data_IF_904729476567
#
_entry.id   IF_904729476567
#
_cell.length_a   1.000
_cell.length_b   1.000
_cell.length_c   1.000
_cell.angle_alpha   90.00
_cell.angle_beta   90.00
_cell.angle_gamma   90.00
#
_symmetry.space_group_name_H-M   'P 1'
#
loop_
_entity.id
_entity.type
_entity.pdbx_description
1 polymer ?
#
# COMPACT_ATOMS: atom_id res chain seq x y z
N UNK A 1 -8.56 17.80 -1.02
CA UNK A 1 -6.98 18.36 -0.49
C UNK A 1 -6.57 18.46 0.72
N UNK A 2 -7.53 18.90 2.00
CA UNK A 2 -7.16 19.07 3.37
C UNK A 2 -6.87 17.74 3.74
N UNK A 3 -8.11 16.62 3.41
CA UNK A 3 -8.05 15.21 4.25
C UNK A 3 -6.30 14.44 3.69
N UNK A 4 -6.04 14.41 1.91
CA UNK A 4 -4.63 13.83 2.02
C UNK A 4 -3.70 14.27 2.14
N UNK A 5 -3.77 15.49 2.10
CA UNK A 5 -2.50 16.16 3.29
C UNK A 5 -2.48 15.75 4.08
N UNK A 6 -3.70 15.97 5.09
CA UNK A 6 -3.45 15.34 6.58
C UNK A 6 -2.80 13.76 6.90
N UNK A 7 -3.76 12.71 5.80
CA UNK A 7 -3.23 11.60 5.90
C UNK A 7 -1.45 11.12 5.29
N UNK A 8 -1.01 12.23 4.39
CA UNK A 8 0.24 11.88 3.76
C UNK A 8 1.01 12.22 5.27
N UNK A 9 1.20 13.46 5.73
CA UNK A 9 1.72 13.51 7.25
C UNK A 9 1.80 12.46 8.30
N UNK A 10 0.17 12.19 8.50
CA UNK A 10 0.00 11.24 9.62
C UNK A 10 0.73 9.98 9.64
N UNK A 11 0.24 9.44 8.32
CA UNK A 11 1.33 8.24 7.74
C UNK A 11 2.46 8.31 7.69
N UNK A 12 2.96 9.08 7.35
CA UNK A 12 4.31 9.50 7.88
C UNK A 12 5.29 9.19 8.86
N UNK A 13 4.41 10.26 9.75
CA UNK A 13 4.74 10.29 11.20
C UNK A 13 4.48 8.56 11.97
N UNK A 14 3.54 8.46 11.40
CA UNK A 14 2.97 6.74 11.89
C UNK A 14 4.50 5.04 11.23
N UNK A 15 4.87 6.04 10.19
CA UNK A 15 5.61 4.98 9.20
C UNK A 15 7.23 4.99 10.20
N UNK A 16 6.92 6.41 10.91
CA UNK A 16 8.94 6.48 11.37
C UNK A 16 8.51 6.05 12.60
N UNK A 17 7.32 5.86 13.45
CA UNK A 17 7.11 5.11 14.72
C UNK A 17 7.09 4.01 14.49
N UNK A 18 6.57 3.28 13.67
CA UNK A 18 6.50 1.76 13.36
C UNK A 18 8.20 1.16 13.27
N UNK A 19 8.90 2.26 12.44
CA UNK A 19 10.50 1.79 12.28
C UNK A 19 11.33 1.97 13.42
N UNK A 20 10.55 2.87 14.50
CA UNK A 20 11.84 3.41 15.45
C UNK A 20 11.43 2.58 16.80
N UNK A 21 10.17 2.99 17.16
CA UNK A 21 9.49 2.73 18.56
C UNK A 21 8.33 1.58 18.82
N UNK A 22 7.31 1.67 17.78
CA UNK A 22 6.49 0.76 17.95
C UNK A 22 6.59 -0.20 18.48
N UNK A 23 7.06 -1.22 18.23
CA UNK A 23 7.57 -2.36 18.56
C UNK A 23 8.46 -2.55 20.18
N UNK A 24 8.48 -2.01 20.63
CA UNK A 24 9.39 -2.12 22.33
C UNK A 24 8.06 -1.90 22.64
N UNK A 25 6.96 -1.07 22.17
CA UNK A 25 5.98 -0.72 22.88
C UNK A 25 4.60 -1.69 23.24
N UNK A 26 4.44 -2.06 21.97
CA UNK A 26 3.64 -3.25 21.64
C UNK A 26 3.94 -5.02 21.93
N UNK A 27 5.52 -4.98 22.31
CA UNK A 27 5.29 -6.32 22.87
C UNK A 27 4.95 -6.32 23.91
N UNK A 28 3.80 -5.77 25.10
CA UNK A 28 3.57 -5.54 26.22
C UNK A 28 1.85 -6.13 25.95
N UNK A 29 2.12 -6.10 24.53
CA UNK A 29 0.20 -6.56 24.70
C UNK A 29 0.29 -7.70 23.53
N UNK A 30 1.35 -7.67 22.46
CA UNK A 30 1.16 -8.79 21.53
C UNK A 30 2.31 -9.57 21.71
N UNK A 31 2.05 -10.87 21.29
CA UNK A 31 3.04 -11.95 21.10
C UNK A 31 4.54 -11.36 20.38
N UNK A 32 5.23 -12.13 21.04
CA UNK A 32 6.90 -11.48 20.51
C UNK A 32 7.35 -13.04 19.47
N UNK A 33 7.61 -12.80 18.67
CA UNK A 33 7.95 -14.27 17.64
C UNK A 33 9.65 -13.97 17.15
N UNK A 34 9.88 -15.04 16.66
CA UNK A 34 11.89 -14.57 16.42
C UNK A 34 11.94 -14.72 14.84
N UNK A 35 11.62 -13.86 13.96
CA UNK A 35 11.69 -13.89 12.79
C UNK A 35 13.36 -13.96 12.35
N UNK A 36 14.29 -13.72 13.07
CA UNK A 36 15.97 -13.23 12.95
C UNK A 36 16.48 -14.66 12.83
N UNK A 37 15.80 -15.81 12.20
CA UNK A 37 16.47 -17.21 11.60
C UNK A 37 17.06 -16.96 10.83
N UNK A 38 18.32 -17.30 10.57
CA UNK A 38 19.44 -17.32 9.41
C UNK A 38 18.84 -17.88 8.02
N UNK A 39 18.94 -16.75 7.11
CA UNK A 39 18.56 -16.94 5.84
C UNK A 39 19.50 -17.23 4.36
N UNK A 40 19.41 -19.05 4.69
CA UNK A 40 19.90 -19.66 3.99
C UNK A 40 18.77 -19.76 2.76
N UNK A 41 19.05 -19.17 1.52
CA UNK A 41 18.24 -19.44 0.38
C UNK A 41 16.90 -20.36 0.32
N UNK A 42 15.87 -19.73 0.29
CA UNK A 42 15.75 -19.61 -1.50
C UNK A 42 14.24 -18.53 -1.35
N UNK A 43 13.99 -18.51 -2.61
CA UNK A 43 12.57 -17.47 -2.59
C UNK A 43 12.62 -15.85 -1.74
N UNK A 44 13.93 -15.15 -1.33
CA UNK A 44 13.55 -14.03 -1.15
C UNK A 44 13.39 -13.30 -2.75
N UNK A 45 11.81 -12.85 -2.46
CA UNK A 45 11.24 -11.97 -4.74
C UNK A 45 12.86 -11.13 -4.33
N UNK A 46 13.47 -10.85 -5.46
CA UNK A 46 14.61 -10.39 -5.44
C UNK A 46 14.47 -8.35 -5.14
N UNK A 47 14.68 -7.94 -3.72
CA UNK A 47 13.84 -6.69 -3.53
C UNK A 47 15.23 -5.83 -3.41
N UNK A 48 16.45 -6.61 -3.60
CA UNK A 48 18.03 -6.13 -3.65
C UNK A 48 18.50 -6.10 -5.47
N UNK A 49 17.26 -6.01 -6.52
CA UNK A 49 17.87 -6.20 -7.93
C UNK A 49 18.03 -4.60 -7.89
N UNK A 50 19.68 -4.25 -7.76
CA UNK A 50 20.23 -3.09 -8.19
C UNK A 50 20.09 -2.04 -9.88
N UNK A 51 20.07 -1.19 -9.67
CA UNK A 51 19.90 -0.56 -11.02
C UNK A 51 20.35 -1.24 -12.10
N UNK A 52 21.61 -1.98 -12.21
CA UNK A 52 22.31 -2.50 -13.44
C UNK A 52 21.11 -3.47 -13.69
N UNK A 53 20.56 -4.01 -13.12
CA UNK A 53 19.41 -5.03 -13.26
C UNK A 53 18.39 -5.07 -14.68
N UNK A 54 18.24 -3.45 -13.90
CA UNK A 54 17.30 -2.87 -15.61
C UNK A 54 17.91 -2.76 -16.91
N UNK A 55 19.63 -2.71 -17.15
CA UNK A 55 20.29 -2.76 -18.23
C UNK A 55 20.96 -4.28 -18.79
N UNK A 56 20.57 -5.23 -17.65
CA UNK A 56 20.73 -6.17 -18.69
C UNK A 56 19.84 -6.58 -20.04
N UNK A 57 20.86 -7.59 -21.06
CA UNK A 57 20.12 -7.47 -22.17
C UNK A 57 19.41 -8.84 -22.58
N UNK A 58 18.03 -8.13 -22.73
CA UNK A 58 16.50 -8.67 -22.87
C UNK A 58 15.39 -8.79 -21.92
N UNK A 59 16.16 -8.12 -20.70
CA UNK A 59 15.17 -8.18 -19.40
C UNK A 59 14.37 -6.65 -19.89
N UNK A 60 14.91 -5.72 -20.66
CA UNK A 60 14.27 -4.11 -21.25
C UNK A 60 13.03 -4.61 -21.27
N UNK A 61 12.99 -5.44 -22.71
CA UNK A 61 11.46 -5.88 -23.41
C UNK A 61 10.29 -6.40 -22.59
N UNK A 62 11.08 -6.81 -21.45
CA UNK A 62 10.26 -7.25 -20.97
C UNK A 62 9.48 -6.88 -19.43
N UNK A 63 10.51 -5.62 -19.36
CA UNK A 63 9.92 -4.48 -18.21
C UNK A 63 8.53 -3.61 -19.37
N UNK A 64 9.21 -3.53 -20.38
CA UNK A 64 8.06 -2.57 -21.45
C UNK A 64 6.97 -3.31 -21.46
N UNK A 65 7.19 -4.25 -21.36
CA UNK A 65 5.77 -5.45 -21.94
C UNK A 65 5.07 -5.17 -21.14
N UNK A 66 5.25 -5.24 -19.48
CA UNK A 66 5.06 -5.00 -17.89
C UNK A 66 3.92 -3.91 -18.18
N UNK A 67 4.94 -2.65 -18.44
CA UNK A 67 4.23 -1.29 -18.70
C UNK A 67 3.54 -1.38 -19.41
N UNK A 68 3.65 -1.51 -20.66
CA UNK A 68 2.46 -1.87 -21.82
C UNK A 68 1.10 -2.17 -21.35
N UNK A 69 1.38 -2.81 -20.33
CA UNK A 69 0.34 -3.67 -20.03
C UNK A 69 -0.79 -2.89 -18.92
N UNK A 70 0.13 -2.56 -18.08
CA UNK A 70 -0.12 -1.46 -17.18
C UNK A 70 -1.32 -0.24 -17.63
N UNK A 71 -0.35 0.16 -18.56
CA UNK A 71 -0.96 1.40 -19.44
C UNK A 71 -2.08 0.95 -19.77
N UNK A 72 -2.09 -0.38 -20.92
CA UNK A 72 -3.40 -0.80 -21.52
C UNK A 72 -4.29 -1.14 -20.65
N UNK A 73 -3.98 -1.24 -19.03
CA UNK A 73 -5.26 -1.42 -18.22
C UNK A 73 -5.82 -0.22 -18.07
N UNK A 74 -4.80 0.74 -17.40
CA UNK A 74 -5.67 2.26 -17.07
C UNK A 74 -6.02 2.97 -18.34
N UNK A 75 -5.82 2.77 -19.90
CA UNK A 75 -6.41 3.19 -21.19
C UNK A 75 -7.55 2.62 -20.99
N UNK A 76 -7.91 1.23 -20.78
CA UNK A 76 -8.69 0.45 -21.34
C UNK A 76 -10.22 1.18 -19.63
N UNK A 77 -9.31 1.04 -18.59
CA UNK A 77 -10.36 1.64 -17.52
C UNK A 77 -10.79 2.93 -17.57
N UNK A 78 -10.21 3.89 -18.06
CA UNK A 78 -10.59 5.51 -18.24
C UNK A 78 -11.56 5.31 -19.85
N UNK A 79 -11.28 4.48 -20.74
CA UNK A 79 -11.96 4.61 -22.02
C UNK A 79 -13.24 4.03 -21.41
N UNK A 80 -13.76 2.83 -20.81
CA UNK A 80 -15.00 2.46 -20.53
C UNK A 80 -15.61 3.69 -19.20
N UNK A 81 -14.71 4.21 -18.74
CA UNK A 81 -15.41 4.87 -17.63
C UNK A 81 -16.07 6.21 -17.77
N UNK A 82 -15.59 6.64 -19.11
CA UNK A 82 -15.91 7.45 -20.38
C UNK A 82 -17.82 7.25 -20.70
N UNK A 83 -17.73 6.29 -20.96
CA UNK A 83 -19.28 5.54 -21.34
C UNK A 83 -20.75 5.77 -20.49
N UNK A 84 -19.90 5.93 -18.91
CA UNK A 84 -20.74 5.95 -17.62
C UNK A 84 -20.54 7.46 -17.21
N UNK A 85 -22.36 7.68 -16.62
CA UNK A 85 -22.38 9.22 -15.87
C UNK A 85 -20.93 9.73 -15.27
N UNK A 86 -20.54 11.13 -15.16
CA UNK A 86 -19.36 12.35 -14.55
C UNK A 86 -19.59 11.71 -13.01
N UNK A 87 -20.77 11.55 -12.71
CA UNK A 87 -20.52 11.03 -11.67
C UNK A 87 -20.29 9.66 -10.78
N UNK A 88 -19.83 8.92 -11.65
CA UNK A 88 -19.48 7.65 -11.45
C UNK A 88 -18.11 7.16 -12.26
N UNK A 89 -17.79 8.00 -12.64
CA UNK A 89 -16.54 7.99 -13.49
C UNK A 89 -15.54 7.02 -12.63
N UNK A 90 -14.77 8.37 -11.83
CA UNK A 90 -13.52 8.44 -10.40
C UNK A 90 -13.96 6.71 -10.07
N UNK A 91 -15.50 6.46 -9.48
CA UNK A 91 -15.63 4.94 -9.11
C UNK A 91 -15.25 3.99 -10.25
N UNK A 92 -15.98 3.74 -11.16
CA UNK A 92 -15.62 3.14 -12.34
C UNK A 92 -14.81 3.16 -12.81
N UNK A 93 -13.11 3.81 -12.93
CA UNK A 93 -12.06 3.66 -13.40
C UNK A 93 -11.00 3.12 -12.22
N UNK A 94 -11.47 3.37 -10.80
CA UNK A 94 -10.61 2.51 -9.66
C UNK A 94 -11.06 1.26 -9.82
N UNK A 95 -12.21 0.86 -9.65
CA UNK A 95 -12.96 -0.61 -9.90
C UNK A 95 -12.42 -1.29 -11.04
N UNK A 96 -12.20 -0.68 -12.39
CA UNK A 96 -12.09 -1.56 -13.25
C UNK A 96 -10.40 -1.21 -13.34
N UNK A 97 -9.89 -0.47 -12.96
CA UNK A 97 -8.27 -0.96 -12.64
C UNK A 97 -7.93 -1.92 -11.82
N UNK A 98 -8.47 -2.01 -10.50
CA UNK A 98 -8.22 -2.58 -9.93
C UNK A 98 -8.64 -4.29 -10.19
N UNK A 99 -9.78 -4.40 -10.50
CA UNK A 99 -10.00 -5.80 -11.19
C UNK A 99 -9.27 -5.84 -12.65
N UNK A 100 -9.17 -5.26 -13.57
CA UNK A 100 -8.25 -6.04 -14.23
C UNK A 100 -6.81 -6.24 -13.89
N UNK A 101 -6.37 -5.23 -13.22
CA UNK A 101 -5.22 -5.42 -12.83
C UNK A 101 -5.04 -7.01 -11.45
N UNK A 102 -6.06 -7.42 -10.87
CA UNK A 102 -5.94 -8.88 -10.64
C UNK A 102 -6.38 -9.68 -11.06
N UNK A 103 -6.80 -9.52 -12.27
CA UNK A 103 -7.40 -10.62 -13.27
C UNK A 103 -5.96 -10.77 -14.13
N UNK A 104 -5.50 -10.06 -14.30
CA UNK A 104 -3.99 -9.98 -14.93
C UNK A 104 -3.02 -10.87 -14.36
N UNK A 105 -3.22 -10.41 -12.93
CA UNK A 105 -2.26 -11.42 -11.89
C UNK A 105 -2.29 -12.84 -11.68
N UNK A 106 -3.93 -13.30 -12.46
CA UNK A 106 -4.02 -14.84 -12.52
C UNK A 106 -2.92 -15.50 -13.68
N UNK A 107 -2.85 -14.63 -14.22
CA UNK A 107 -2.32 -15.41 -15.67
C UNK A 107 -0.70 -15.55 -15.07
N UNK A 108 -0.15 -16.55 -15.55
CA UNK A 108 1.32 -17.11 -15.35
C UNK A 108 2.36 -16.31 -15.90
N UNK A 109 2.11 -16.28 -17.15
CA UNK A 109 2.98 -15.19 -17.96
C UNK A 109 3.24 -14.10 -18.00
N UNK A 110 1.61 -13.24 -17.47
CA UNK A 110 2.10 -11.78 -16.54
C UNK A 110 2.68 -12.12 -15.03
N UNK A 111 2.40 -12.95 -14.06
CA UNK A 111 2.85 -13.02 -13.18
C UNK A 111 4.53 -13.04 -12.85
N UNK A 112 4.81 -13.85 -13.92
CA UNK A 112 6.18 -14.56 -14.43
C UNK A 112 7.15 -13.23 -15.12
N UNK A 113 6.24 -12.34 -15.38
CA UNK A 113 7.40 -10.74 -16.07
C UNK A 113 8.14 -10.40 -14.43
N UNK A 114 9.37 -10.11 -15.21
CA UNK A 114 10.61 -9.86 -14.31
C UNK A 114 10.88 -8.55 -14.03
N UNK A 115 10.96 -8.30 -13.06
CA UNK A 115 11.21 -6.50 -12.36
C UNK A 115 9.53 -5.68 -11.99
N UNK A 116 8.62 -6.40 -12.54
CA UNK A 116 7.28 -5.26 -12.27
C UNK A 116 6.68 -5.09 -11.28
N UNK A 117 6.98 -5.40 -9.99
CA UNK A 117 7.25 -5.10 -8.78
C UNK A 117 8.35 -3.74 -8.35
N UNK A 118 9.81 -3.98 -8.65
CA UNK A 118 10.63 -3.08 -8.42
C UNK A 118 10.33 -1.82 -9.06
N UNK A 119 9.50 -2.05 -10.79
CA UNK A 119 9.65 -1.10 -11.47
C UNK A 119 8.11 -0.20 -11.20
N UNK A 120 7.39 -0.83 -10.17
CA UNK A 120 6.29 -0.08 -9.58
C UNK A 120 6.40 0.56 -8.18
N UNK A 121 7.22 0.20 -7.74
CA UNK A 121 7.79 0.64 -6.50
C UNK A 121 8.76 1.83 -6.60
N UNK A 122 9.35 1.56 -7.95
CA UNK A 122 10.31 3.20 -8.18
C UNK A 122 9.21 3.89 -8.39
N UNK A 123 8.37 3.76 -9.17
CA UNK A 123 7.18 5.01 -9.48
C UNK A 123 6.29 5.25 -8.94
N UNK A 124 6.01 4.43 -7.42
CA UNK A 124 5.45 4.73 -6.34
C UNK A 124 6.35 5.64 -5.77
N UNK A 125 7.48 5.39 -5.50
CA UNK A 125 8.45 6.48 -4.65
C UNK A 125 8.48 7.92 -5.55
N UNK A 126 9.12 7.70 -7.04
CA UNK A 126 8.78 8.86 -7.96
C UNK A 126 7.73 9.96 -7.41
N UNK A 127 6.33 9.21 -7.64
CA UNK A 127 5.17 9.65 -6.76
C UNK A 127 4.94 10.44 -5.24
N UNK A 128 5.59 9.58 -4.58
CA UNK A 128 5.49 10.22 -3.44
C UNK A 128 6.42 11.16 -2.81
N UNK A 129 7.13 11.60 -3.54
CA UNK A 129 8.48 12.30 -3.73
C UNK A 129 8.10 13.64 -4.11
N UNK A 130 7.16 13.63 -5.41
CA UNK A 130 6.56 14.75 -6.21
C UNK A 130 5.77 15.21 -5.49
N UNK A 131 4.29 14.32 -4.82
CA UNK A 131 3.29 14.43 -3.91
C UNK A 131 4.04 15.65 -2.85
N UNK A 132 5.09 15.10 -2.05
CA UNK A 132 5.43 15.78 -0.95
C UNK A 132 6.69 16.77 -1.19
N UNK A 133 7.29 17.00 -2.36
CA UNK A 133 7.48 18.49 -2.60
C UNK A 133 6.40 19.62 -3.09
N UNK A 134 5.14 18.93 -3.72
CA UNK A 134 4.08 19.94 -3.33
C UNK A 134 3.31 20.37 -2.47
N UNK A 135 3.66 19.78 -1.18
CA UNK A 135 2.72 19.87 -0.06
C UNK A 135 2.99 21.24 0.46
N UNK A 136 2.43 21.90 0.98
CA UNK A 136 2.70 23.19 1.62
C UNK A 136 2.06 22.94 2.87
N UNK A 137 3.05 23.40 4.40
CA UNK A 137 2.61 23.33 5.52
C UNK A 137 2.33 23.90 6.08
N UNK A 138 2.29 25.34 5.20
CA UNK A 138 1.33 26.31 6.00
C UNK A 138 -0.19 26.21 6.00
N UNK A 139 -0.80 25.96 4.84
CA UNK A 139 -2.41 25.17 4.25
C UNK A 139 -2.59 24.12 4.96
N UNK A 140 -1.41 23.61 5.85
CA UNK A 140 -1.65 21.97 6.97
C UNK A 140 -2.22 22.84 8.12
N UNK A 141 -1.82 23.46 8.78
CA UNK A 141 -1.54 24.25 9.89
C UNK A 141 -2.98 25.37 9.82
N UNK A 142 -3.45 25.91 8.48
CA UNK A 142 -4.68 26.74 8.68
C UNK A 142 -6.01 26.67 8.06
N UNK A 143 -6.25 25.44 7.46
CA UNK A 143 -7.48 24.80 6.98
C UNK A 143 -7.41 23.21 7.54
N UNK A 144 -6.94 22.43 8.21
CA UNK A 144 -6.93 21.29 8.36
C UNK A 144 -7.51 21.12 9.64
N UNK A 145 -7.29 21.82 10.55
CA UNK A 145 -7.64 21.25 12.38
C UNK A 145 -8.47 20.19 12.42
N UNK A 146 -9.66 20.21 11.59
CA UNK A 146 -11.01 19.13 11.90
C UNK A 146 -10.54 18.12 11.37
N UNK A 147 -10.23 18.07 9.92
CA UNK A 147 -9.47 17.07 8.90
C UNK A 147 -8.48 16.43 9.51
N UNK A 148 -7.16 16.98 10.13
CA UNK A 148 -6.31 16.19 10.76
C UNK A 148 -7.09 15.54 11.93
N UNK A 149 -7.63 16.28 12.56
CA UNK A 149 -8.14 14.95 14.16
C UNK A 149 -9.31 13.81 13.62
N UNK A 150 -9.92 14.37 12.29
CA UNK A 150 -10.63 13.01 11.70
C UNK A 150 -9.69 11.87 11.18
N UNK A 151 -8.46 12.63 10.51
CA UNK A 151 -7.77 11.15 9.68
C UNK A 151 -6.99 10.98 10.86
N UNK A 152 -6.53 11.21 11.96
CA UNK A 152 -5.83 11.30 13.38
C UNK A 152 -6.89 9.96 13.67
N UNK A 153 -8.10 10.19 13.42
CA UNK A 153 -8.82 9.53 14.95
C UNK A 153 -8.88 7.85 13.66
N UNK A 154 -9.23 8.17 12.59
CA UNK A 154 -9.71 7.07 11.33
C UNK A 154 -8.41 6.21 11.75
N UNK A 155 -7.08 6.91 11.76
CA UNK A 155 -5.72 5.73 11.52
C UNK A 155 -5.47 5.38 12.86
N UNK A 156 -5.14 6.19 13.91
CA UNK A 156 -4.97 5.59 15.10
C UNK A 156 -6.31 4.64 15.73
N UNK A 157 -7.89 5.12 15.08
CA UNK A 157 -8.55 3.96 15.81
C UNK A 157 -8.43 2.89 14.87
N UNK A 158 -8.12 2.66 13.51
CA UNK A 158 -8.20 1.61 12.85
C UNK A 158 -6.87 0.72 13.17
N UNK A 159 -5.71 1.56 13.93
CA UNK A 159 -4.83 0.86 14.45
C UNK A 159 -4.94 -0.12 15.62
N UNK A 160 -5.83 0.70 16.30
CA UNK A 160 -6.10 0.15 17.61
C UNK A 160 -6.87 -0.98 17.99
N UNK A 161 -7.58 -0.73 16.17
CA UNK A 161 -8.66 -1.52 16.60
C UNK A 161 -7.89 -3.07 16.04
N UNK A 162 -7.14 -3.19 14.84
CA UNK A 162 -5.90 -3.90 14.20
C UNK A 162 -5.10 -4.70 15.36
N UNK A 163 -4.62 -3.47 15.96
CA UNK A 163 -3.72 -4.33 17.38
C UNK A 163 -4.70 -5.15 18.17
N UNK A 164 -5.86 -4.74 18.86
CA UNK A 164 -7.02 -5.73 19.71
C UNK A 164 -7.12 -6.89 19.15
N UNK A 165 -7.68 -6.94 17.90
CA UNK A 165 -7.79 -8.11 17.13
C UNK A 165 -6.64 -8.89 16.76
N UNK A 166 -5.83 -8.46 16.77
CA UNK A 166 -4.08 -9.20 16.83
C UNK A 166 -3.92 -9.80 18.11
N UNK A 167 -4.29 -8.89 19.17
CA UNK A 167 -4.12 -9.16 20.63
C UNK A 167 -5.37 -11.05 21.21
N UNK A 168 -6.42 -10.50 20.29
CA UNK A 168 -7.46 -11.63 20.12
C UNK A 168 -7.16 -12.50 19.81
N UNK A 169 -6.13 -12.58 18.87
CA UNK A 169 -5.94 -13.83 17.98
C UNK A 169 -4.47 -14.55 17.94
N UNK A 170 -3.66 -13.80 19.12
CA UNK A 170 -2.68 -13.66 19.21
C UNK A 170 -1.37 -13.91 18.45
N UNK A 171 -1.79 -12.70 17.60
CA UNK A 171 -0.48 -12.59 16.28
C UNK A 171 0.26 -11.75 16.35
N UNK A 172 1.53 -11.80 15.97
CA UNK A 172 3.25 -11.62 16.89
C UNK A 172 3.50 -9.98 16.03
N UNK A 173 3.84 -9.16 17.01
CA UNK A 173 3.75 -7.91 16.73
C UNK A 173 4.58 -7.83 15.39
N UNK A 174 5.92 -8.27 14.98
CA UNK A 174 6.28 -8.47 13.69
C UNK A 174 5.19 -8.15 12.56
N UNK A 175 4.37 -9.18 12.81
CA UNK A 175 3.44 -9.44 12.00
C UNK A 175 2.48 -8.43 11.85
N UNK A 176 1.63 -8.01 13.16
CA UNK A 176 0.62 -6.53 13.01
C UNK A 176 1.45 -5.44 12.31
N UNK A 177 2.86 -5.63 12.52
CA UNK A 177 3.20 -4.13 12.33
C UNK A 177 3.76 -3.87 11.03
N UNK A 178 4.11 -5.02 10.01
CA UNK A 178 3.98 -5.17 8.67
C UNK A 178 2.87 -5.27 7.68
N UNK A 179 1.88 -5.94 8.49
CA UNK A 179 0.28 -5.56 7.38
C UNK A 179 -0.38 -4.64 8.16
N UNK A 180 0.46 -3.31 9.18
CA UNK A 180 -0.14 -2.35 9.27
C UNK A 180 0.48 -1.31 8.32
N UNK A 181 1.73 -1.56 7.87
CA UNK A 181 2.64 -0.54 7.04
C UNK A 181 1.81 -0.87 5.69
N UNK A 182 1.71 -1.98 5.59
CA UNK A 182 1.00 -2.50 4.11
C UNK A 182 -0.53 -1.38 3.86
N UNK A 183 -1.33 -1.64 4.68
CA UNK A 183 -2.29 -1.05 4.67
C UNK A 183 -2.66 0.53 4.85
N UNK A 184 -1.92 1.30 5.23
CA UNK A 184 -1.63 2.76 5.81
C UNK A 184 -1.09 3.16 4.82
N UNK A 185 0.20 2.38 4.99
CA UNK A 185 1.23 2.88 3.87
C UNK A 185 0.94 2.70 2.87
N UNK A 186 1.04 1.32 2.31
CA UNK A 186 0.52 0.69 0.80
C UNK A 186 1.82 -0.15 0.44
N UNK A 187 1.92 -1.49 0.06
CA UNK A 187 2.60 -2.21 -0.45
C UNK A 187 4.05 -2.18 -0.04
N UNK A 188 4.37 -0.68 -1.23
CA UNK A 188 5.92 -1.17 -1.30
C UNK A 188 6.85 -0.96 -0.65
N UNK A 189 5.91 -0.25 0.95
CA UNK A 189 7.06 0.38 1.75
C UNK A 189 6.97 -0.67 3.05
N UNK A 190 6.56 -2.04 2.67
CA UNK A 190 6.67 -3.42 3.51
C UNK A 190 8.22 -3.69 3.70
N UNK A 191 9.12 -3.72 2.17
CA UNK A 191 10.15 -3.75 2.34
C UNK A 191 11.38 -3.04 3.19
N UNK A 192 10.99 -1.32 3.50
CA UNK A 192 11.15 -0.94 4.29
C UNK A 192 10.94 -1.30 5.70
N UNK A 193 10.23 -1.33 5.97
CA UNK A 193 9.57 -1.66 7.56
C UNK A 193 9.96 -3.46 8.24
N UNK A 194 10.09 -4.07 7.28
CA UNK A 194 9.87 -5.79 7.63
C UNK A 194 11.90 -5.95 8.05
N UNK A 195 12.63 -4.96 7.26
CA UNK A 195 13.97 -4.53 7.07
C UNK A 195 14.28 -4.03 8.21
N UNK A 196 13.53 -2.90 8.74
CA UNK A 196 14.12 -2.37 10.35
C UNK A 196 13.32 -3.35 11.29
N UNK A 197 12.38 -3.67 11.32
CA UNK A 197 12.12 -4.77 12.05
C UNK A 197 12.64 -6.15 11.98
N UNK A 198 13.31 -6.49 11.43
CA UNK A 198 14.55 -7.84 11.13
C UNK A 198 13.80 -9.02 11.45
N UNK A 199 12.56 -8.51 10.24
CA UNK A 199 11.80 -9.52 9.98
C UNK A 199 11.60 -9.83 8.38
N UNK A 200 12.70 -9.88 7.82
CA UNK A 200 12.28 -10.00 6.28
C UNK A 200 11.77 -11.28 5.59
N UNK A 201 11.49 -12.16 6.32
CA UNK A 201 10.57 -13.12 5.89
C UNK A 201 9.32 -12.62 6.06
N UNK A 202 8.60 -11.51 6.48
CA UNK A 202 7.61 -11.31 6.46
C UNK A 202 7.27 -10.83 5.08
N UNK A 203 7.80 -10.13 4.24
CA UNK A 203 8.33 -9.11 3.66
C UNK A 203 6.74 -10.14 2.05
N UNK A 204 6.78 -10.89 1.92
CA UNK A 204 6.10 -11.49 0.94
C UNK A 204 4.81 -11.72 1.85
N UNK A 205 4.18 -12.24 2.44
CA UNK A 205 3.01 -12.08 3.61
C UNK A 205 2.56 -10.85 3.52
N UNK A 206 3.07 -9.90 3.81
CA UNK A 206 3.18 -8.02 4.07
C UNK A 206 2.03 -7.42 2.83
N UNK A 207 3.41 -8.32 1.60
CA UNK A 207 2.54 -7.32 0.22
C UNK A 207 1.32 -7.93 0.02
N UNK A 208 1.19 -9.45 0.13
CA UNK A 208 0.35 -10.08 0.01
C UNK A 208 -1.05 -9.90 0.52
N UNK A 209 -0.95 -9.63 1.50
CA UNK A 209 -1.74 -8.92 2.52
C UNK A 209 -2.44 -7.88 2.01
N UNK A 210 -1.45 -6.80 1.56
CA UNK A 210 -1.51 -5.60 1.14
C UNK A 210 -2.51 -5.55 -0.05
N UNK A 211 -1.97 -6.04 -0.92
CA UNK A 211 -2.48 -5.97 -2.63
C UNK A 211 -4.52 -6.49 -2.11
N UNK A 212 -4.19 -7.76 -1.29
CA UNK A 212 -5.73 -7.80 -0.87
C UNK A 212 -6.40 -6.93 -0.07
N UNK A 213 -5.58 -6.61 0.73
CA UNK A 213 -6.14 -5.37 1.27
C UNK A 213 -6.91 -4.52 0.71
N UNK A 214 -5.95 -4.13 -0.29
CA UNK A 214 -6.14 -2.94 -1.07
C UNK A 214 -7.68 -2.98 -2.10
N UNK A 215 -7.77 -4.32 -2.53
CA UNK A 215 -8.59 -5.00 -3.43
C UNK A 215 -10.03 -4.65 -2.46
N UNK A 216 -10.26 -4.96 -1.48
CA UNK A 216 -11.05 -5.02 -0.36
C UNK A 216 -11.40 -4.16 -0.12
N UNK A 217 -10.83 -2.98 0.05
CA UNK A 217 -10.73 -1.62 0.60
C UNK A 217 -11.70 -0.74 -0.64
N UNK A 218 -10.81 -0.77 -1.78
CA UNK A 218 -11.60 -0.01 -3.04
C UNK A 218 -13.23 -0.76 -3.04
N UNK A 219 -13.51 -1.57 -2.71
CA UNK A 219 -14.59 -2.12 -2.83
C UNK A 219 -15.67 -2.07 -1.98
N UNK A 220 -15.21 -2.06 -0.47
CA UNK A 220 -15.57 -1.43 0.83
C UNK A 220 -15.66 -0.18 0.84
N UNK A 221 -14.98 0.83 0.36
CA UNK A 221 -14.62 2.03 0.89
C UNK A 221 -15.99 2.52 -0.42
N UNK A 222 -15.74 2.07 -1.68
CA UNK A 222 -16.89 2.65 -2.54
C UNK A 222 -18.39 2.49 -1.64
N UNK A 223 -18.53 0.84 -1.67
CA UNK A 223 -19.87 0.88 -1.14
C UNK A 223 -20.67 0.96 0.01
N UNK A 224 -19.58 1.74 0.85
CA UNK A 224 -20.00 2.34 2.00
C UNK A 224 -19.91 3.72 1.85
N UNK A 225 -19.32 4.45 1.14
CA UNK A 225 -19.96 5.70 0.26
C UNK A 225 -21.27 5.90 -0.43
N UNK A 226 -21.57 4.36 -1.08
CA UNK A 226 -22.71 4.59 -1.76
C UNK A 226 -24.36 4.33 -0.79
N UNK A 227 -23.74 3.72 0.71
CA UNK A 227 -24.70 3.36 1.66
C UNK A 227 -24.95 5.13 1.98
N UNK A 228 -23.67 5.54 2.45
CA UNK A 228 -23.64 6.82 2.82
C UNK A 228 -24.00 8.19 2.07
N UNK A 229 -23.85 8.04 0.70
CA UNK A 229 -25.20 9.03 0.16
C UNK A 229 -26.38 8.81 0.17
N UNK A 230 -26.61 7.54 0.09
CA UNK A 230 -28.17 7.53 0.03
C UNK A 230 -28.75 7.50 1.33
N UNK A 231 -28.27 7.45 2.50
CA UNK A 231 -28.58 8.01 3.68
C UNK A 231 -28.42 9.36 3.89
N UNK A 232 -27.50 10.23 3.35
CA UNK A 232 -27.08 11.45 3.78
C UNK A 232 -28.09 12.67 2.87
N UNK A 233 -28.16 12.21 1.79
CA UNK A 233 -28.97 12.91 0.71
C UNK A 233 -27.75 13.53 -0.32
#
# INVERSE_FOLDING_TARGET
MAVHTSDIMLSAVYLLVVMSIAKPILKHVLPLKNWDSDVASSTSLNFTMGFSDYFKKGLWKKILAGFGLAAAIVGVSQGLSMLVPTEFQTMVTILLITSLALAASFVPTIRALPMTFATGEYFLYVFAVAVGAMGNIAQIFNNAGIYFIYVATVLFGSLLLHAGLCALFKIDVDTMLIVSVSAICSPPFVGLAAVSLKARKLILPGITTGIIGYAVGNYLGIALAQILRTLGG
#
